data_IF_332523581324
#
_entry.id   IF_332523581324
#
_cell.length_a   1.000
_cell.length_b   1.000
_cell.length_c   1.000
_cell.angle_alpha   90.00
_cell.angle_beta   90.00
_cell.angle_gamma   90.00
#
_symmetry.space_group_name_H-M   'P 1'
#
loop_
_entity.id
_entity.type
_entity.pdbx_description
1 polymer ?
#
# COMPACT_ATOMS: atom_id res chain seq x y z
N UNK A 1 11.98 8.83 -1.18
CA UNK A 1 11.69 7.80 0.73
C UNK A 1 13.22 7.73 0.97
N UNK A 2 12.83 7.81 2.52
CA UNK A 2 14.11 7.64 3.85
C UNK A 2 13.67 6.03 3.96
N UNK A 3 14.59 4.63 4.23
CA UNK A 3 14.83 3.68 4.69
C UNK A 3 15.17 4.01 5.68
N UNK A 4 15.17 3.58 6.96
CA UNK A 4 16.15 3.28 8.10
C UNK A 4 15.70 1.77 9.08
N UNK A 5 16.87 1.57 10.27
CA UNK A 5 16.38 0.31 10.87
C UNK A 5 15.72 1.08 12.23
N UNK A 6 14.95 0.42 12.59
CA UNK A 6 14.62 0.82 14.19
C UNK A 6 14.09 0.02 15.36
N UNK A 7 15.15 -0.51 15.69
CA UNK A 7 15.39 -0.96 16.74
C UNK A 7 14.36 -0.34 18.54
N UNK A 8 12.93 -1.02 18.27
CA UNK A 8 12.03 -0.47 19.22
C UNK A 8 11.02 -1.75 19.72
N UNK A 9 11.24 -1.97 20.70
CA UNK A 9 10.60 -3.51 21.42
C UNK A 9 8.94 -3.21 21.58
N UNK A 10 8.64 -1.86 21.98
CA UNK A 10 7.09 -1.65 21.86
C UNK A 10 6.27 -2.03 20.40
N UNK A 11 6.89 -1.54 19.44
CA UNK A 11 6.62 -1.22 18.16
C UNK A 11 6.53 -2.64 17.37
N UNK A 12 8.03 -3.67 17.90
CA UNK A 12 7.96 -5.27 17.56
C UNK A 12 6.92 -6.04 17.80
N UNK A 13 6.11 -5.56 18.74
CA UNK A 13 5.23 -6.22 19.54
C UNK A 13 4.16 -5.85 19.15
N UNK A 14 3.94 -4.52 18.53
CA UNK A 14 2.54 -4.07 17.95
C UNK A 14 2.25 -4.81 16.56
N UNK A 15 3.14 -4.70 16.07
CA UNK A 15 3.02 -5.17 14.55
C UNK A 15 3.65 -6.75 14.51
N UNK A 16 3.75 -7.32 15.36
CA UNK A 16 4.13 -8.89 15.17
C UNK A 16 2.91 -9.39 15.33
N UNK A 17 3.13 -10.08 13.87
CA UNK A 17 1.65 -11.25 14.02
C UNK A 17 2.42 -12.88 14.29
N UNK A 18 1.27 -13.89 13.78
CA UNK A 18 1.17 -14.99 14.45
C UNK A 18 2.61 -15.72 13.04
N UNK A 19 2.07 -15.07 11.96
CA UNK A 19 2.72 -15.48 10.91
C UNK A 19 4.12 -15.65 10.48
N UNK A 20 4.44 -14.30 11.15
CA UNK A 20 5.90 -14.06 11.35
C UNK A 20 6.65 -14.76 12.29
N UNK A 21 5.94 -16.20 13.25
CA UNK A 21 6.45 -16.59 14.36
C UNK A 21 7.79 -18.06 13.36
N UNK A 22 6.99 -18.01 12.15
CA UNK A 22 7.83 -19.17 11.39
C UNK A 22 9.09 -18.79 10.70
N UNK A 23 9.19 -17.28 10.65
CA UNK A 23 10.93 -16.32 10.86
C UNK A 23 11.73 -16.35 11.44
N UNK A 24 10.65 -15.83 12.79
CA UNK A 24 11.25 -15.48 13.97
C UNK A 24 10.57 -16.35 15.39
N UNK A 25 11.18 -17.16 15.84
CA UNK A 25 10.57 -18.65 16.34
C UNK A 25 10.61 -18.32 17.97
N UNK A 26 10.85 -17.21 18.43
CA UNK A 26 11.45 -16.41 19.82
C UNK A 26 10.51 -15.42 19.99
N UNK A 27 9.98 -15.16 18.99
CA UNK A 27 8.29 -14.00 18.69
C UNK A 27 8.91 -12.20 18.52
N UNK A 28 8.29 -11.71 19.28
CA UNK A 28 8.81 -10.38 18.76
C UNK A 28 9.95 -9.86 19.69
N UNK A 29 9.95 -10.75 20.85
CA UNK A 29 11.99 -10.76 21.44
C UNK A 29 13.15 -11.49 20.73
N UNK A 30 13.16 -11.95 19.71
CA UNK A 30 13.78 -12.31 18.73
C UNK A 30 15.11 -11.65 18.38
N UNK A 31 16.66 -11.97 18.98
CA UNK A 31 17.55 -10.89 18.71
C UNK A 31 17.89 -10.27 17.64
N UNK A 32 17.40 -11.38 16.39
CA UNK A 32 17.28 -11.26 15.13
C UNK A 32 16.21 -10.42 14.48
N UNK A 33 15.38 -10.02 15.19
CA UNK A 33 14.15 -9.21 14.74
C UNK A 33 14.27 -7.73 15.15
N UNK A 34 14.27 -7.24 13.92
CA UNK A 34 14.77 -5.62 13.30
C UNK A 34 13.60 -5.10 12.57
N UNK A 35 12.97 -3.69 12.57
CA UNK A 35 12.05 -3.37 11.85
C UNK A 35 12.72 -1.86 11.12
N UNK A 36 11.83 -2.21 9.84
CA UNK A 36 12.22 -1.36 8.86
C UNK A 36 11.05 -0.16 9.06
N UNK A 37 11.71 1.10 8.81
CA UNK A 37 10.60 2.08 9.18
C UNK A 37 11.13 3.26 7.82
N UNK A 38 10.19 3.05 6.68
CA UNK A 38 10.27 3.63 5.44
C UNK A 38 8.90 5.08 5.43
N UNK A 39 9.41 6.36 5.37
CA UNK A 39 9.06 7.58 5.09
C UNK A 39 9.44 8.16 3.91
N UNK A 40 8.12 8.20 3.37
CA UNK A 40 7.68 8.32 1.78
C UNK A 40 8.23 9.88 1.80
N UNK A 41 9.01 10.29 0.68
CA UNK A 41 8.25 11.88 0.42
C UNK A 41 7.29 12.29 -0.34
N UNK A 42 6.94 11.20 -1.79
CA UNK A 42 6.12 11.62 -2.48
C UNK A 42 5.39 10.11 -2.56
N UNK A 43 3.91 10.12 -2.86
CA UNK A 43 3.37 8.65 -3.37
C UNK A 43 2.71 9.31 -4.45
N UNK A 44 2.21 8.28 -5.35
CA UNK A 44 1.12 8.52 -6.24
C UNK A 44 0.40 6.97 -6.48
N UNK A 45 -0.85 7.71 -6.18
CA UNK A 45 -2.07 6.48 -6.04
C UNK A 45 -2.94 6.61 -7.63
N UNK A 46 -3.33 5.50 -7.62
CA UNK A 46 -4.93 5.74 -9.36
C UNK A 46 -5.50 4.72 -8.24
N UNK A 47 -7.26 6.04 -8.20
CA UNK A 47 -8.05 4.90 -7.18
C UNK A 47 -9.34 4.77 -8.35
N UNK A 48 -9.68 3.34 -8.84
CA UNK A 48 -10.40 3.00 -10.31
C UNK A 48 -11.43 2.64 -9.56
N UNK A 49 -13.10 3.00 -10.07
CA UNK A 49 -13.83 2.03 -9.73
C UNK A 49 -13.71 0.62 -9.72
N UNK A 50 -13.81 -0.14 -8.32
CA UNK A 50 -14.27 -1.38 -8.65
C UNK A 50 -15.01 -1.67 -9.26
N UNK A 51 -15.90 -1.70 -9.71
CA UNK A 51 -17.59 -1.74 -9.75
C UNK A 51 -17.45 -2.59 -11.54
N UNK A 52 -17.18 -3.29 -11.94
CA UNK A 52 -17.52 -3.52 -13.61
C UNK A 52 -18.62 -3.30 -14.31
N UNK A 53 -19.45 -2.59 -13.91
CA UNK A 53 -20.38 -1.62 -14.43
C UNK A 53 -20.25 -0.59 -14.69
N UNK A 54 -20.05 -0.09 -13.89
CA UNK A 54 -19.45 1.38 -14.20
C UNK A 54 -18.62 1.60 -15.20
N UNK A 55 -17.21 0.66 -14.88
CA UNK A 55 -16.26 0.89 -16.02
C UNK A 55 -17.09 0.44 -17.34
N UNK A 56 -17.80 -0.62 -17.92
CA UNK A 56 -18.49 -0.93 -18.98
C UNK A 56 -19.20 0.39 -19.69
N UNK A 57 -19.52 0.84 -18.62
CA UNK A 57 -21.06 1.94 -18.96
C UNK A 57 -19.69 3.39 -19.36
N UNK A 58 -18.49 3.56 -18.74
CA UNK A 58 -17.72 4.59 -19.11
C UNK A 58 -17.26 4.19 -20.43
N UNK A 59 -16.83 3.16 -20.95
CA UNK A 59 -15.71 2.30 -21.85
C UNK A 59 -17.03 2.65 -22.95
N UNK A 60 -18.47 2.24 -22.94
CA UNK A 60 -19.73 2.53 -24.12
C UNK A 60 -19.44 3.73 -24.09
N UNK A 61 -19.42 4.92 -23.46
CA UNK A 61 -19.58 6.25 -23.65
C UNK A 61 -18.26 6.22 -24.43
N UNK A 62 -17.23 6.48 -24.25
CA UNK A 62 -16.06 6.40 -24.68
C UNK A 62 -15.75 6.50 -26.36
N UNK A 63 -16.56 5.02 -26.40
CA UNK A 63 -16.88 4.45 -28.01
C UNK A 63 -17.37 5.32 -28.15
N UNK A 64 -18.45 5.52 -28.13
CA UNK A 64 -19.97 6.47 -28.82
C UNK A 64 -19.20 7.61 -28.80
N UNK A 65 -18.85 8.50 -27.90
CA UNK A 65 -17.79 9.42 -27.85
C UNK A 65 -16.88 10.27 -28.29
N UNK A 66 -15.88 9.14 -28.53
CA UNK A 66 -14.47 9.03 -28.88
C UNK A 66 -13.53 9.85 -28.24
N UNK A 67 -14.18 10.24 -26.65
CA UNK A 67 -12.97 10.24 -26.25
C UNK A 67 -12.52 9.41 -24.67
N UNK A 68 -11.41 9.52 -24.39
CA UNK A 68 -10.83 8.63 -23.26
C UNK A 68 -11.69 8.13 -22.21
N UNK A 69 -11.93 6.91 -21.90
CA UNK A 69 -12.50 6.45 -20.98
C UNK A 69 -11.79 6.74 -19.38
N UNK A 70 -12.76 8.00 -18.63
CA UNK A 70 -12.83 8.27 -17.58
C UNK A 70 -12.79 7.14 -16.67
N UNK A 71 -11.99 6.43 -15.95
CA UNK A 71 -11.80 4.72 -15.16
C UNK A 71 -11.37 5.16 -13.76
N UNK A 72 -11.29 6.70 -13.38
CA UNK A 72 -10.63 6.57 -11.90
C UNK A 72 -9.66 7.81 -11.39
N UNK A 73 -9.44 8.24 -10.18
CA UNK A 73 -8.82 9.56 -10.09
C UNK A 73 -7.29 8.35 -10.25
N UNK A 74 -6.59 9.68 -10.17
CA UNK A 74 -5.13 9.83 -9.99
C UNK A 74 -4.06 10.99 -9.17
N UNK A 75 -4.10 10.83 -8.44
CA UNK A 75 -3.25 12.06 -7.38
C UNK A 75 -1.72 11.77 -7.11
N UNK A 76 -1.28 12.66 -7.21
CA UNK A 76 0.32 12.82 -6.77
C UNK A 76 0.62 13.79 -5.30
N UNK A 77 0.50 12.71 -4.25
CA UNK A 77 0.51 13.35 -2.90
C UNK A 77 2.12 13.62 -2.73
N UNK A 78 2.10 14.54 -1.92
CA UNK A 78 3.63 14.91 -1.32
C UNK A 78 3.58 14.75 0.28
N UNK A 79 4.51 14.18 1.36
CA UNK A 79 4.46 13.74 2.18
C UNK A 79 5.12 15.23 3.49
#
# INVERSE_FOLDING_TARGET
>A
GKAELVDDQAKKEAYFSPFIKAWFPEGADDPNLILIKVTPNVAEYWDSSSSKMVVAFHMLKAIVTGETPDLGEHEKMKF
#
